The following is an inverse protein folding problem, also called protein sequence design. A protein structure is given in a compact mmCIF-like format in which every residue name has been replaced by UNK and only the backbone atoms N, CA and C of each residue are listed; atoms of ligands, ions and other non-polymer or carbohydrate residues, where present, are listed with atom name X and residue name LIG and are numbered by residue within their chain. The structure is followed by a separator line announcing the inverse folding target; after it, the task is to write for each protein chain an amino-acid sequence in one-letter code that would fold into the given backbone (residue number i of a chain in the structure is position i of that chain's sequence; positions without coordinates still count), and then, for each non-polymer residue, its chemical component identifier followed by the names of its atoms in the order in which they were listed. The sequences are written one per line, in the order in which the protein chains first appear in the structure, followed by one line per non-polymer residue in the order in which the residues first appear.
data_IF_547820116978
#
_entry.id   IF_547820116978
#
_cell.length_a   1.000
_cell.length_b   1.000
_cell.length_c   1.000
_cell.angle_alpha   90.00
_cell.angle_beta   90.00
_cell.angle_gamma   90.00
#
_symmetry.space_group_name_H-M   'P 1'
#
loop_
_entity.id
_entity.type
_entity.pdbx_description
1 polymer ?
#
# COMPACT_ATOMS: atom_id res chain seq x y z
N UNK A 1 -35.01 -52.91 3.83
CA UNK A 1 -36.61 -53.11 3.43
C UNK A 1 -37.69 -53.96 4.31
N UNK A 2 -37.73 -55.34 4.62
CA UNK A 2 -38.63 -56.10 4.95
C UNK A 2 -38.57 -55.86 6.81
N UNK A 3 -37.90 -54.96 7.30
CA UNK A 3 -38.10 -54.66 8.81
C UNK A 3 -38.96 -53.46 9.07
N UNK A 4 -39.14 -52.79 7.77
CA UNK A 4 -40.16 -51.51 7.50
C UNK A 4 -41.51 -51.87 7.58
N UNK A 5 -41.47 -53.08 7.10
CA UNK A 5 -43.30 -53.74 6.81
C UNK A 5 -43.46 -54.39 8.03
N UNK A 6 -42.70 -55.03 8.83
CA UNK A 6 -43.12 -55.70 9.93
C UNK A 6 -43.52 -54.19 11.06
N UNK A 7 -42.88 -53.09 10.98
CA UNK A 7 -43.63 -52.08 11.92
C UNK A 7 -44.82 -51.29 11.83
N UNK A 8 -44.80 -50.90 9.82
CA UNK A 8 -46.30 -50.86 9.56
C UNK A 8 -47.11 -51.98 9.95
N UNK A 9 -47.19 -52.93 9.75
CA UNK A 9 -48.25 -54.27 10.18
C UNK A 9 -48.51 -54.01 11.90
N UNK A 10 -47.67 -54.30 12.39
CA UNK A 10 -47.86 -54.19 13.86
C UNK A 10 -48.45 -52.91 14.28
N UNK A 11 -48.46 -51.56 13.59
CA UNK A 11 -49.00 -50.10 13.55
C UNK A 11 -50.54 -50.62 13.56
N UNK A 12 -50.94 -51.12 12.36
CA UNK A 12 -51.86 -51.02 11.96
C UNK A 12 -52.75 -51.95 12.78
N UNK A 13 -52.18 -53.30 13.18
CA UNK A 13 -52.91 -54.31 14.16
C UNK A 13 -53.36 -53.43 15.18
N UNK A 14 -52.34 -52.63 15.82
CA UNK A 14 -52.81 -51.78 16.96
C UNK A 14 -53.66 -50.63 16.86
N UNK A 15 -53.68 -50.29 15.98
CA UNK A 15 -55.04 -49.37 15.95
C UNK A 15 -56.10 -50.24 15.72
N UNK A 16 -56.13 -50.99 14.70
CA UNK A 16 -57.21 -51.86 14.93
C UNK A 16 -58.14 -52.67 15.95
N UNK A 17 -57.55 -53.09 16.84
CA UNK A 17 -57.35 -53.67 17.81
C UNK A 17 -58.26 -52.51 18.84
N UNK A 18 -57.45 -51.05 18.97
CA UNK A 18 -58.05 -49.97 19.73
C UNK A 18 -59.18 -49.78 18.95
N UNK A 19 -59.42 -50.16 17.75
CA UNK A 19 -60.42 -49.82 17.10
C UNK A 19 -61.92 -50.46 17.99
N UNK A 20 -61.91 -51.77 18.12
CA UNK A 20 -62.45 -52.76 18.37
C UNK A 20 -62.67 -52.57 19.84
N UNK A 21 -62.06 -52.01 20.86
CA UNK A 21 -61.95 -51.83 22.41
C UNK A 21 -62.82 -51.19 22.54
N UNK A 22 -63.50 -50.25 21.84
CA UNK A 22 -64.47 -49.22 21.90
C UNK A 22 -65.61 -49.37 21.88
N UNK A 23 -66.50 -50.14 22.53
CA UNK A 23 -67.90 -50.65 23.10
C UNK A 23 -68.64 -49.74 23.61
N UNK A 24 -69.49 -48.84 23.08
CA UNK A 24 -70.95 -48.39 23.36
C UNK A 24 -70.75 -48.36 24.84
N UNK A 25 -70.82 -47.12 25.18
CA UNK A 25 -71.06 -46.62 26.28
C UNK A 25 -71.58 -44.91 25.71
N UNK A 26 -72.23 -44.71 26.29
CA UNK A 26 -73.48 -43.25 26.02
C UNK A 26 -72.46 -42.04 25.71
N UNK A 27 -71.24 -41.97 25.03
CA UNK A 27 -69.96 -40.80 25.12
C UNK A 27 -71.35 -39.25 25.71
N UNK A 28 -70.73 -38.77 27.03
CA UNK A 28 -71.70 -37.69 27.48
C UNK A 28 -71.29 -37.05 26.39
N UNK A 29 -72.43 -35.65 26.02
CA UNK A 29 -71.96 -34.68 25.52
C UNK A 29 -71.09 -33.62 25.59
N UNK A 30 -70.49 -33.74 26.70
CA UNK A 30 -69.38 -33.01 27.28
C UNK A 30 -68.38 -33.79 26.61
N UNK A 31 -68.12 -35.23 26.62
CA UNK A 31 -66.59 -36.17 25.87
C UNK A 31 -66.67 -35.19 24.48
N UNK A 32 -67.77 -35.62 23.70
CA UNK A 32 -68.29 -35.16 22.23
C UNK A 32 -67.80 -33.59 21.82
N UNK A 33 -68.21 -32.67 22.67
CA UNK A 33 -67.61 -31.12 22.77
C UNK A 33 -66.01 -31.42 23.40
N UNK A 34 -65.78 -32.08 23.89
CA UNK A 34 -64.04 -32.01 24.39
C UNK A 34 -63.60 -32.56 22.99
N UNK A 35 -64.05 -33.58 22.51
CA UNK A 35 -62.77 -34.38 21.23
C UNK A 35 -63.10 -33.09 20.31
N UNK A 36 -64.13 -32.35 20.25
CA UNK A 36 -64.49 -31.43 19.20
C UNK A 36 -63.47 -30.23 19.34
N UNK A 37 -63.61 -30.25 20.27
CA UNK A 37 -62.58 -28.42 20.97
C UNK A 37 -60.93 -29.34 20.61
N UNK A 38 -60.71 -30.60 20.90
CA UNK A 38 -58.98 -30.81 20.70
C UNK A 38 -58.84 -31.29 19.20
N UNK A 39 -59.85 -31.16 18.47
CA UNK A 39 -59.77 -31.43 16.63
C UNK A 39 -59.90 -29.78 16.45
N UNK A 40 -60.41 -29.01 17.22
CA UNK A 40 -60.33 -27.75 16.58
C UNK A 40 -58.78 -27.05 17.14
N UNK A 41 -58.44 -27.45 18.17
CA UNK A 41 -57.06 -26.82 18.50
C UNK A 41 -55.79 -27.65 17.41
N UNK A 42 -56.16 -29.31 17.60
CA UNK A 42 -55.19 -29.37 16.17
C UNK A 42 -55.00 -29.26 14.66
N UNK A 43 -56.17 -28.92 14.83
CA UNK A 43 -56.48 -27.97 13.24
C UNK A 43 -55.66 -26.80 13.17
N UNK A 44 -55.74 -26.03 14.49
CA UNK A 44 -55.24 -24.72 14.09
C UNK A 44 -53.84 -24.84 14.09
N UNK A 45 -53.52 -25.93 15.10
CA UNK A 45 -51.55 -26.23 15.21
C UNK A 45 -51.75 -26.67 13.86
N UNK A 46 -52.15 -27.60 13.23
CA UNK A 46 -51.62 -27.87 11.74
C UNK A 46 -51.66 -26.78 10.47
N UNK A 47 -52.29 -25.80 10.61
CA UNK A 47 -52.65 -24.84 9.88
C UNK A 47 -51.66 -23.95 10.52
N UNK A 48 -51.02 -23.47 11.07
CA UNK A 48 -50.03 -22.85 11.86
C UNK A 48 -48.42 -23.29 11.20
N UNK A 49 -48.24 -24.55 11.44
CA UNK A 49 -47.76 -25.61 11.36
C UNK A 49 -47.05 -25.53 9.77
N UNK A 50 -48.71 -25.44 8.61
CA UNK A 50 -48.01 -25.02 7.54
C UNK A 50 -47.55 -24.04 6.89
N UNK A 51 -48.65 -23.02 7.69
CA UNK A 51 -48.01 -21.17 7.77
C UNK A 51 -46.72 -21.04 8.04
N UNK A 52 -45.85 -21.74 8.60
CA UNK A 52 -44.27 -21.63 9.21
C UNK A 52 -43.64 -22.98 7.98
N UNK A 53 -43.80 -23.69 7.39
CA UNK A 53 -43.50 -24.25 6.39
C UNK A 53 -43.57 -23.62 5.03
N UNK A 54 -45.03 -22.98 5.10
CA UNK A 54 -44.55 -21.54 3.97
C UNK A 54 -43.57 -20.69 4.26
N UNK A 55 -43.46 -20.46 4.96
CA UNK A 55 -42.10 -19.47 5.20
C UNK A 55 -40.74 -19.83 5.28
N UNK A 56 -40.60 -21.22 5.75
CA UNK A 56 -39.44 -21.55 5.86
C UNK A 56 -39.02 -21.73 4.63
N UNK A 57 -40.41 -22.04 3.68
CA UNK A 57 -39.77 -22.76 2.28
C UNK A 57 -39.58 -21.51 1.47
N UNK A 58 -40.32 -20.20 1.26
CA UNK A 58 -39.92 -18.80 0.87
C UNK A 58 -38.30 -18.44 1.13
N UNK A 59 -38.07 -18.21 2.72
CA UNK A 59 -36.82 -18.13 2.61
C UNK A 59 -35.37 -19.34 2.43
N UNK A 60 -35.54 -20.47 2.37
CA UNK A 60 -34.89 -21.43 1.70
C UNK A 60 -34.75 -20.45 0.21
N UNK A 61 -36.04 -20.71 -0.45
CA UNK A 61 -35.71 -20.09 -2.08
C UNK A 61 -35.04 -18.86 -2.01
N UNK A 62 -35.32 -18.07 -1.39
CA UNK A 62 -33.92 -16.45 -0.98
C UNK A 62 -33.02 -17.15 -0.84
N UNK A 63 -32.09 -17.84 0.47
CA UNK A 63 -30.99 -18.21 0.50
C UNK A 63 -30.40 -18.74 -0.91
N UNK A 64 -31.60 -19.65 -1.64
CA UNK A 64 -30.76 -20.19 -2.63
C UNK A 64 -30.49 -18.92 -4.29
N UNK A 65 -31.68 -17.80 -4.11
CA UNK A 65 -31.36 -17.05 -4.52
C UNK A 65 -29.84 -15.94 -4.65
N UNK A 66 -29.79 -15.86 -3.13
CA UNK A 66 -28.44 -15.07 -2.84
C UNK A 66 -27.18 -16.14 -2.88
N UNK A 67 -27.29 -17.52 -2.20
CA UNK A 67 -26.34 -18.22 -3.05
C UNK A 67 -25.56 -18.03 -4.55
N UNK A 68 -26.68 -18.18 -5.23
CA UNK A 68 -26.23 -18.46 -6.56
C UNK A 68 -25.70 -16.81 -7.31
N UNK A 69 -26.62 -15.76 -6.35
CA UNK A 69 -25.94 -14.22 -7.15
C UNK A 69 -24.45 -14.57 -6.77
N UNK A 70 -24.15 -15.09 -5.19
CA UNK A 70 -22.73 -14.81 -4.85
C UNK A 70 -21.63 -15.73 -5.80
N UNK A 71 -22.24 -16.79 -6.39
CA UNK A 71 -21.70 -17.85 -6.93
C UNK A 71 -21.32 -16.97 -8.62
N UNK A 72 -22.54 -16.73 -9.07
CA UNK A 72 -22.01 -15.58 -10.30
C UNK A 72 -21.25 -14.90 -10.16
N UNK A 73 -21.21 -13.77 -9.21
CA UNK A 73 -20.11 -12.41 -8.79
C UNK A 73 -18.88 -13.52 -8.96
N UNK A 74 -18.70 -14.10 -7.86
CA UNK A 74 -17.21 -15.05 -7.73
C UNK A 74 -16.74 -15.18 -8.75
N UNK A 75 -17.65 -15.95 -10.34
CA UNK A 75 -17.21 -16.30 -11.39
C UNK A 75 -16.79 -14.89 -12.18
N UNK A 76 -17.16 -14.03 -11.93
CA UNK A 76 -16.92 -13.01 -12.77
C UNK A 76 -15.99 -12.50 -12.40
N UNK A 77 -15.87 -12.41 -11.26
CA UNK A 77 -14.27 -12.09 -10.71
C UNK A 77 -13.10 -12.36 -11.09
N UNK A 78 -13.44 -14.16 -11.20
CA UNK A 78 -12.35 -14.78 -11.70
C UNK A 78 -11.95 -14.75 -13.03
N UNK A 79 -13.10 -14.62 -13.24
CA UNK A 79 -12.54 -14.68 -15.13
C UNK A 79 -12.14 -12.93 -15.47
N UNK A 80 -12.42 -12.13 -14.71
CA UNK A 80 -11.76 -10.40 -14.77
C UNK A 80 -10.47 -10.70 -14.72
N UNK A 81 -10.39 -11.60 -13.53
CA UNK A 81 -8.74 -11.42 -12.94
C UNK A 81 -7.87 -12.90 -13.93
N UNK A 82 -8.22 -13.15 -14.09
CA UNK A 82 -7.71 -14.33 -15.19
C UNK A 82 -7.53 -13.45 -16.71
N UNK A 83 -8.40 -12.90 -17.28
CA UNK A 83 -8.56 -11.93 -18.50
C UNK A 83 -7.10 -10.97 -18.42
N UNK A 84 -7.06 -10.45 -17.02
CA UNK A 84 -5.89 -9.38 -17.11
C UNK A 84 -4.34 -9.95 -16.44
N UNK A 85 -4.58 -11.25 -15.72
CA UNK A 85 -3.63 -12.16 -15.83
C UNK A 85 -2.83 -12.16 -17.13
N UNK A 86 -3.29 -12.57 -17.75
CA UNK A 86 -3.47 -13.32 -19.40
C UNK A 86 -2.74 -11.82 -19.85
N UNK A 87 -3.84 -11.15 -20.09
CA UNK A 87 -2.73 -9.55 -20.71
C UNK A 87 -1.54 -9.30 -20.37
N UNK A 88 -1.53 -9.22 -18.91
CA UNK A 88 -0.48 -8.91 -18.01
C UNK A 88 0.94 -9.93 -18.39
N UNK A 89 0.54 -11.01 -19.03
CA UNK A 89 1.51 -12.37 -19.10
C UNK A 89 1.88 -12.01 -20.43
N UNK A 90 1.12 -11.74 -21.90
CA UNK A 90 1.21 -11.41 -22.63
C UNK A 90 2.00 -9.64 -23.43
N UNK A 91 1.82 -9.13 -21.95
CA UNK A 91 2.87 -7.95 -21.89
C UNK A 91 3.84 -8.00 -21.26
N UNK A 92 4.11 -8.58 -20.65
CA UNK A 92 5.61 -9.13 -19.93
C UNK A 92 6.24 -10.09 -21.12
N UNK A 93 5.83 -11.04 -21.23
CA UNK A 93 6.24 -12.25 -21.66
C UNK A 93 5.73 -11.80 -23.36
N UNK A 94 5.62 -11.65 -23.98
CA UNK A 94 5.39 -11.69 -26.03
C UNK A 94 5.81 -12.73 -26.23
N UNK A 95 5.71 -12.74 -27.84
CA UNK A 95 5.90 -14.15 -28.39
C UNK A 95 7.67 -14.70 -28.00
N UNK A 96 7.38 -15.90 -27.48
CA UNK A 96 8.55 -17.15 -26.68
C UNK A 96 9.38 -16.71 -28.03
N UNK A 97 9.07 -16.86 -29.36
CA UNK A 97 10.59 -17.55 -30.36
C UNK A 97 11.00 -16.12 -30.73
N UNK A 98 10.91 -14.79 -30.15
CA UNK A 98 11.51 -13.65 -30.77
C UNK A 98 12.56 -13.45 -29.77
N UNK A 99 13.84 -13.36 -29.65
CA UNK A 99 14.37 -12.65 -29.07
C UNK A 99 14.22 -11.28 -27.65
N UNK A 100 14.29 -10.72 -26.73
CA UNK A 100 13.54 -9.91 -25.46
C UNK A 100 13.88 -8.51 -26.17
N UNK A 101 14.86 -8.14 -27.04
CA UNK A 101 15.25 -6.43 -27.54
C UNK A 101 14.11 -6.81 -28.44
N UNK A 102 13.65 -7.60 -29.13
CA UNK A 102 12.30 -7.28 -30.63
C UNK A 102 11.26 -7.58 -30.37
N UNK A 103 10.62 -8.82 -28.93
CA UNK A 103 9.90 -8.81 -28.65
C UNK A 103 9.16 -7.25 -28.41
N UNK A 104 9.99 -6.19 -27.66
CA UNK A 104 9.27 -4.94 -26.97
C UNK A 104 9.04 -4.29 -28.25
N UNK A 105 9.86 -3.89 -29.41
CA UNK A 105 9.30 -3.81 -30.67
C UNK A 105 8.27 -3.65 -31.56
N UNK A 106 8.03 -5.35 -31.90
CA UNK A 106 6.63 -5.91 -32.29
C UNK A 106 5.40 -5.36 -31.08
N UNK A 107 5.89 -5.86 -30.01
CA UNK A 107 4.50 -5.59 -28.79
C UNK A 107 4.21 -3.68 -29.00
N UNK A 108 5.21 -3.10 -28.94
CA UNK A 108 4.81 -1.60 -29.44
C UNK A 108 4.14 -1.32 -30.60
N UNK A 109 4.56 -2.06 -31.87
CA UNK A 109 4.12 -1.52 -33.08
C UNK A 109 2.57 -2.38 -33.13
N UNK A 110 2.39 -3.37 -32.74
CA UNK A 110 0.96 -3.92 -32.56
C UNK A 110 0.06 -2.52 -31.74
N UNK A 111 0.77 -2.53 -30.51
CA UNK A 111 0.37 -1.47 -29.87
C UNK A 111 -0.33 -0.07 -30.40
N UNK A 112 0.58 0.15 -31.18
CA UNK A 112 0.43 1.34 -32.30
C UNK A 112 -0.61 0.99 -32.73
N UNK A 113 -0.45 -0.35 -33.56
CA UNK A 113 -1.69 -0.33 -34.87
C UNK A 113 -3.17 -1.03 -34.12
N UNK A 114 -3.28 -1.42 -32.93
CA UNK A 114 -4.61 -1.62 -32.40
C UNK A 114 -5.21 -0.53 -31.60
N UNK A 115 -3.73 1.18 -31.14
CA UNK A 115 -4.49 1.95 -30.56
C UNK A 115 -4.96 3.14 -32.42
N UNK A 116 -4.60 3.01 -33.29
CA UNK A 116 -5.13 3.43 -34.60
C UNK A 116 -6.22 2.91 -35.18
N UNK A 117 -6.49 1.55 -35.14
CA UNK A 117 -7.42 1.07 -35.58
C UNK A 117 -8.77 1.38 -34.62
N UNK A 118 -8.90 0.78 -33.52
CA UNK A 118 -9.77 1.96 -32.57
C UNK A 118 -9.79 3.35 -32.96
N UNK A 119 -8.72 4.05 -33.16
CA UNK A 119 -8.95 5.53 -33.58
C UNK A 119 -9.97 5.59 -34.94
N UNK A 120 -10.14 4.63 -35.97
CA UNK A 120 -11.09 4.11 -36.94
C UNK A 120 -12.05 3.89 -36.83
N UNK A 121 -12.32 3.04 -35.69
CA UNK A 121 -13.91 2.46 -35.51
C UNK A 121 -14.46 3.36 -35.00
N UNK A 122 -13.70 4.56 -33.69
CA UNK A 122 -14.57 5.51 -33.21
C UNK A 122 -15.14 6.41 -34.26
N UNK A 123 -14.06 6.81 -35.53
CA UNK A 123 -14.35 7.31 -36.18
C UNK A 123 -15.54 7.45 -37.17
N UNK A 124 -15.43 5.98 -37.68
CA UNK A 124 -16.77 5.64 -38.05
C UNK A 124 -18.19 5.55 -37.27
N UNK A 125 -18.07 5.05 -35.93
CA UNK A 125 -19.33 5.43 -35.07
C UNK A 125 -19.64 6.86 -34.51
N UNK A 126 -18.97 7.74 -35.04
CA UNK A 126 -18.83 9.25 -34.87
C UNK A 126 -19.88 9.51 -36.05
N UNK A 127 -19.26 9.17 -37.30
CA UNK A 127 -20.41 9.41 -38.58
C UNK A 127 -21.09 8.83 -38.66
N UNK A 128 -21.47 7.37 -38.09
CA UNK A 128 -22.66 6.89 -37.87
C UNK A 128 -23.81 7.23 -36.75
N UNK A 129 -23.44 8.17 -35.67
CA UNK A 129 -24.13 8.67 -34.92
C UNK A 129 -24.70 10.29 -35.40
N UNK A 130 -23.74 10.72 -36.29
CA UNK A 130 -23.80 11.96 -36.61
C UNK A 130 -24.89 11.82 -37.76
N UNK A 131 -25.09 10.89 -38.73
CA UNK A 131 -25.88 10.40 -39.63
C UNK A 131 -27.19 10.62 -38.92
N UNK A 132 -27.56 9.35 -37.79
CA UNK A 132 -28.37 9.18 -36.95
C UNK A 132 -29.36 10.34 -36.34
N UNK A 133 -28.04 11.39 -36.04
CA UNK A 133 -28.86 12.26 -35.77
C UNK A 133 -29.72 13.59 -36.67
N UNK A 134 -28.59 13.51 -38.07
CA UNK A 134 -29.28 14.12 -38.94
C UNK A 134 -30.40 13.53 -39.47
N UNK A 135 -30.91 12.76 -39.40
CA UNK A 135 -31.91 11.20 -40.12
C UNK A 135 -33.07 11.86 -38.28
N UNK A 136 -32.68 11.98 -37.42
CA UNK A 136 -33.93 11.97 -36.36
C UNK A 136 -33.80 13.25 -36.43
N UNK A 137 -33.63 14.17 -36.94
CA UNK A 137 -33.90 16.06 -36.99
C UNK A 137 -34.49 16.66 -37.78
N UNK A 138 -34.24 15.09 -39.37
CA UNK A 138 -35.50 15.50 -40.37
C UNK A 138 -36.47 14.49 -40.26
N UNK A 139 -36.55 13.52 -39.45
CA UNK A 139 -37.90 13.15 -38.84
C UNK A 139 -38.96 14.20 -37.61
N UNK A 140 -38.45 14.98 -37.28
CA UNK A 140 -39.12 15.68 -36.49
C UNK A 140 -39.48 17.03 -36.76
N UNK A 141 -38.49 17.48 -37.90
CA UNK A 141 -39.45 18.55 -38.87
C UNK A 141 -40.17 18.10 -39.72
N UNK A 142 -40.05 16.76 -40.12
CA UNK A 142 -41.35 16.39 -40.61
C UNK A 142 -42.75 15.98 -39.69
N UNK A 143 -42.32 15.32 -38.85
CA UNK A 143 -43.56 15.62 -37.47
C UNK A 143 -43.81 16.73 -37.32
N UNK A 144 -43.16 17.95 -36.79
CA UNK A 144 -43.79 19.26 -36.70
C UNK A 144 -44.65 19.71 -37.69
N UNK A 145 -44.15 19.28 -38.84
CA UNK A 145 -44.86 19.76 -40.33
C UNK A 145 -45.94 19.28 -40.16
N UNK A 146 -46.15 17.84 -39.86
CA UNK A 146 -47.25 17.23 -39.66
C UNK A 146 -48.09 17.36 -39.18
N UNK A 147 -48.17 17.19 -37.81
CA UNK A 147 -48.59 18.11 -36.18
C UNK A 147 -48.83 19.40 -37.17
N UNK A 148 -48.45 20.36 -37.41
CA UNK A 148 -49.39 21.64 -38.03
C UNK A 148 -49.96 21.39 -39.00
N UNK A 149 -49.78 20.46 -40.34
CA UNK A 149 -50.58 20.38 -41.15
C UNK A 149 -52.19 19.85 -40.62
N UNK A 150 -51.82 18.99 -39.46
CA UNK A 150 -52.85 18.34 -38.70
C UNK A 150 -53.88 19.17 -38.00
N UNK A 151 -52.99 20.33 -37.52
CA UNK A 151 -53.62 21.76 -36.93
C UNK A 151 -54.49 22.51 -37.66
N UNK A 152 -53.27 22.54 -39.15
CA UNK A 152 -54.12 23.17 -39.76
C UNK A 152 -55.57 23.22 -40.80
N UNK A 153 -55.90 21.59 -40.57
CA UNK A 153 -56.51 20.70 -41.70
C UNK A 153 -57.55 20.67 -40.98
N UNK A 154 -58.49 22.14 -40.59
CA UNK A 154 -59.72 22.44 -41.01
C UNK A 154 -59.94 23.80 -40.38
N UNK A 155 -59.46 24.62 -41.67
CA UNK A 155 -60.28 26.30 -41.71
C UNK A 155 -61.34 26.62 -40.58
N UNK A 156 -62.69 25.20 -40.48
CA UNK A 156 -63.27 25.41 -39.39
C UNK A 156 -63.44 24.61 -38.05
N UNK A 157 -62.61 24.00 -37.81
CA UNK A 157 -62.36 23.47 -36.48
C UNK A 157 -61.47 23.77 -35.57
N UNK A 158 -61.41 25.34 -35.38
CA UNK A 158 -59.98 25.74 -34.46
C UNK A 158 -60.40 26.40 -33.40
N UNK A 159 -61.44 26.12 -32.66
CA UNK A 159 -61.99 25.60 -31.62
C UNK A 159 -61.90 24.39 -30.63
N UNK A 160 -61.18 23.52 -30.88
CA UNK A 160 -61.19 22.30 -29.16
C UNK A 160 -61.50 23.28 -28.41
N UNK A 161 -62.63 23.54 -27.87
CA UNK A 161 -62.96 23.92 -26.54
C UNK A 161 -62.62 23.24 -25.59
N UNK A 162 -61.64 22.96 -24.85
CA UNK A 162 -61.15 21.59 -23.77
C UNK A 162 -61.58 22.79 -22.46
N UNK A 163 -62.91 22.19 -21.96
CA UNK A 163 -63.49 22.42 -20.38
C UNK A 163 -62.15 23.24 -19.73
N UNK A 164 -63.10 24.59 -19.59
CA UNK A 164 -61.68 25.14 -18.48
C UNK A 164 -61.21 23.79 -17.41
N UNK A 165 -61.88 23.08 -16.36
CA UNK A 165 -61.08 22.33 -15.77
C UNK A 165 -59.92 21.49 -16.10
N UNK A 166 -59.45 21.23 -17.46
CA UNK A 166 -58.86 20.17 -17.84
C UNK A 166 -57.49 21.00 -18.36
N UNK A 167 -58.05 22.43 -18.67
CA UNK A 167 -56.91 23.19 -19.48
C UNK A 167 -56.05 23.68 -17.84
N UNK A 168 -57.39 24.11 -16.77
CA UNK A 168 -56.79 24.49 -15.29
C UNK A 168 -55.72 23.31 -14.54
N UNK A 169 -56.07 21.87 -15.09
CA UNK A 169 -55.23 20.75 -14.00
C UNK A 169 -54.10 21.02 -15.12
N UNK A 170 -54.21 20.98 -16.87
CA UNK A 170 -52.71 20.95 -17.24
C UNK A 170 -51.96 22.53 -16.62
N UNK A 171 -52.41 23.72 -16.84
CA UNK A 171 -51.46 24.21 -16.34
C UNK A 171 -50.92 24.44 -14.66
N UNK A 172 -51.81 23.80 -13.91
CA UNK A 172 -51.15 23.52 -12.39
C UNK A 172 -50.04 22.59 -12.64
N UNK A 173 -50.21 21.27 -13.44
CA UNK A 173 -49.18 20.41 -13.77
C UNK A 173 -47.72 21.18 -14.37
N UNK A 174 -48.03 21.84 -15.17
CA UNK A 174 -46.86 22.36 -15.90
C UNK A 174 -45.97 23.58 -14.82
N UNK A 175 -46.99 24.79 -13.95
CA UNK A 175 -46.70 24.97 -12.72
C UNK A 175 -45.77 24.21 -11.92
N UNK A 176 -46.43 23.35 -11.72
CA UNK A 176 -45.78 21.91 -10.94
C UNK A 176 -44.15 21.67 -11.34
N UNK A 177 -44.34 21.62 -13.13
CA UNK A 177 -42.96 20.67 -13.36
C UNK A 177 -42.26 21.59 -13.49
N UNK A 178 -42.88 23.27 -13.73
CA UNK A 178 -42.03 24.31 -13.53
C UNK A 178 -40.49 24.15 -12.25
N UNK A 179 -41.66 24.52 -11.56
CA UNK A 179 -41.05 24.67 -9.66
C UNK A 179 -39.94 23.15 -9.68
N UNK A 180 -40.43 22.03 -10.36
CA UNK A 180 -39.37 21.20 -10.24
C UNK A 180 -38.05 21.10 -10.95
N UNK A 181 -38.27 21.50 -11.89
CA UNK A 181 -37.25 21.80 -13.04
C UNK A 181 -35.64 22.94 -12.28
N UNK A 182 -36.84 24.11 -11.99
CA UNK A 182 -36.45 25.48 -11.19
C UNK A 182 -35.42 24.43 -10.07
N UNK A 183 -35.91 23.87 -9.59
CA UNK A 183 -35.28 23.19 -8.38
C UNK A 183 -34.19 22.42 -8.63
N UNK A 184 -34.20 21.73 -9.66
CA UNK A 184 -33.44 20.67 -10.46
C UNK A 184 -32.47 21.67 -10.52
N UNK A 185 -32.66 22.89 -11.53
CA UNK A 185 -31.59 23.58 -11.86
C UNK A 185 -30.28 23.69 -10.78
N UNK A 186 -31.59 24.32 -9.83
CA UNK A 186 -30.61 25.12 -9.01
C UNK A 186 -29.88 23.98 -7.97
N UNK A 187 -30.34 22.61 -8.04
CA UNK A 187 -29.47 21.52 -7.50
C UNK A 187 -28.20 21.45 -8.12
N UNK A 188 -28.23 20.92 -9.10
CA UNK A 188 -27.44 20.81 -10.51
C UNK A 188 -26.50 21.97 -10.07
N UNK A 189 -27.09 23.66 -10.26
CA UNK A 189 -26.03 24.44 -9.98
C UNK A 189 -24.87 24.10 -8.56
N UNK A 190 -25.70 24.00 -7.52
CA UNK A 190 -24.97 23.68 -6.25
C UNK A 190 -23.78 22.89 -6.13
N UNK A 191 -24.41 21.39 -7.03
CA UNK A 191 -23.61 20.27 -7.10
C UNK A 191 -22.18 20.70 -8.01
N UNK A 192 -22.76 21.22 -9.15
CA UNK A 192 -21.44 22.17 -10.05
C UNK A 192 -20.34 22.95 -9.37
N UNK A 193 -21.14 23.67 -8.24
CA UNK A 193 -19.80 24.77 -7.50
C UNK A 193 -19.33 23.74 -6.49
N UNK A 194 -20.19 22.80 -5.63
CA UNK A 194 -19.20 21.88 -4.86
C UNK A 194 -18.17 20.89 -5.87
N UNK A 195 -18.19 20.92 -6.88
CA UNK A 195 -17.72 19.35 -7.78
C UNK A 195 -16.12 20.56 -8.28
N UNK A 196 -16.56 21.65 -8.57
CA UNK A 196 -15.18 22.68 -8.77
C UNK A 196 -14.13 23.07 -7.67
N UNK A 197 -15.05 23.06 -6.25
CA UNK A 197 -14.29 23.43 -4.95
C UNK A 197 -13.29 21.94 -4.61
N UNK A 198 -13.92 21.12 -5.01
CA UNK A 198 -13.14 19.68 -4.98
C UNK A 198 -12.20 19.28 -5.87
N UNK A 199 -12.51 19.94 -7.24
CA UNK A 199 -11.11 19.61 -8.23
C UNK A 199 -10.26 20.75 -7.61
N UNK A 200 -10.34 22.34 -7.10
CA UNK A 200 -9.37 22.69 -6.81
C UNK A 200 -8.70 22.10 -5.70
N UNK A 201 -9.02 21.45 -4.72
CA UNK A 201 -8.67 20.71 -3.67
C UNK A 201 -7.77 19.60 -4.40
N UNK A 202 -8.48 19.06 -5.06
CA UNK A 202 -7.42 18.09 -6.05
C UNK A 202 -6.21 18.59 -6.75
N UNK A 203 -6.37 19.79 -7.30
CA UNK A 203 -5.41 20.01 -7.62
C UNK A 203 -4.29 20.41 -6.62
N UNK A 204 -4.31 21.17 -5.52
CA UNK A 204 -3.66 21.54 -4.59
C UNK A 204 -3.02 20.53 -3.95
N UNK A 205 -3.64 19.48 -3.95
CA UNK A 205 -3.08 18.11 -3.52
C UNK A 205 -2.27 17.64 -4.33
N UNK A 206 -2.28 17.25 -5.52
CA UNK A 206 -1.91 16.47 -6.80
C UNK A 206 -0.50 17.67 -6.22
N UNK A 207 -0.35 19.19 -6.91
CA UNK A 207 1.04 20.11 -6.55
C UNK A 207 2.08 19.67 -5.24
N UNK A 208 0.96 19.47 -4.55
CA UNK A 208 1.51 18.87 -2.90
C UNK A 208 2.46 17.95 -3.04
N UNK A 209 1.98 16.82 -3.85
CA UNK A 209 2.17 15.07 -3.68
C UNK A 209 3.64 15.46 -4.46
N UNK A 210 3.37 16.26 -6.07
CA UNK A 210 4.20 16.44 -6.72
C UNK A 210 6.26 16.96 -6.18
N UNK A 211 5.34 17.94 -5.08
CA UNK A 211 6.72 18.40 -5.09
C UNK A 211 7.41 18.05 -3.78
N UNK A 212 6.71 16.66 -2.71
CA UNK A 212 6.97 16.04 -2.19
C UNK A 212 7.88 14.78 -2.88
N UNK A 213 7.26 14.44 -4.05
CA UNK A 213 7.79 13.88 -4.94
C UNK A 213 9.23 14.72 -5.55
N UNK A 214 9.15 15.39 -5.86
CA UNK A 214 9.98 16.48 -6.31
C UNK A 214 11.59 16.37 -5.33
N UNK A 215 10.87 16.62 -4.32
CA UNK A 215 11.54 16.58 -2.47
C UNK A 215 12.45 15.07 -2.00
N UNK A 216 11.61 14.45 -2.11
CA UNK A 216 12.10 13.26 -2.57
C UNK A 216 12.56 12.08 -3.20
N UNK A 217 12.41 13.00 -4.59
CA UNK A 217 13.82 12.16 -5.46
C UNK A 217 14.78 13.20 -5.36
N UNK A 218 14.85 14.54 -4.89
CA UNK A 218 16.05 14.82 -4.56
C UNK A 218 17.47 14.12 -3.32
N UNK A 219 16.13 13.80 -2.54
CA UNK A 219 16.70 13.18 -0.94
C UNK A 219 17.26 11.77 -0.98
N UNK A 220 16.39 10.83 -2.19
CA UNK A 220 16.64 9.43 -2.91
C UNK A 220 17.43 9.59 -4.10
N UNK A 221 17.49 10.79 -5.25
CA UNK A 221 18.39 10.68 -6.23
C UNK A 221 18.87 12.05 -6.25
N UNK A 222 20.06 12.29 -4.66
CA UNK A 222 20.59 13.73 -5.02
C UNK A 222 21.61 13.43 -5.51
N UNK A 223 21.74 14.71 -5.94
CA UNK A 223 23.36 15.07 -6.48
C UNK A 223 25.11 14.32 -5.58
N UNK A 224 25.33 13.69 -6.70
CA UNK A 224 26.46 12.51 -5.67
C UNK A 224 25.55 11.52 -5.14
N UNK A 225 25.29 10.49 -5.58
CA UNK A 225 25.21 8.72 -4.91
C UNK A 225 25.87 8.60 -3.43
N UNK A 226 24.64 8.65 -2.79
CA UNK A 226 24.96 8.34 -1.22
C UNK A 226 23.56 7.75 -1.29
N UNK A 227 22.63 6.20 -1.54
CA UNK A 227 21.73 5.77 -1.13
C UNK A 227 21.85 5.73 0.00
N UNK A 228 21.12 6.05 0.87
CA UNK A 228 20.69 6.10 2.34
C UNK A 228 20.00 4.69 2.18
N UNK A 229 20.92 4.01 2.70
CA UNK A 229 20.64 2.79 3.34
C UNK A 229 20.30 2.62 4.49
N UNK A 230 18.82 2.31 4.55
CA UNK A 230 18.01 2.87 5.57
C UNK A 230 18.07 1.20 6.50
N UNK A 231 18.63 0.13 6.24
CA UNK A 231 18.98 -0.73 7.44
C UNK A 231 20.56 -0.54 7.84
N UNK A 232 21.39 0.08 7.46
CA UNK A 232 22.64 0.69 7.99
C UNK A 232 22.16 1.91 9.00
N UNK A 233 21.13 2.65 8.95
CA UNK A 233 21.06 3.65 9.74
C UNK A 233 19.95 3.30 11.04
N UNK A 234 19.62 2.35 10.53
CA UNK A 234 18.45 1.16 11.47
C UNK A 234 19.19 0.74 12.35
N UNK A 235 20.53 -0.15 12.25
CA UNK A 235 21.55 -0.79 12.83
C UNK A 235 22.44 0.36 13.53
N UNK A 236 22.93 1.65 12.83
CA UNK A 236 23.44 2.50 13.94
C UNK A 236 22.61 3.27 14.83
N UNK A 237 21.57 3.19 14.36
CA UNK A 237 20.43 3.79 15.57
C UNK A 237 20.22 2.75 16.71
N UNK A 238 19.98 1.77 16.41
CA UNK A 238 19.74 0.46 17.39
C UNK A 238 21.56 0.64 18.13
N UNK A 239 22.87 0.30 17.76
CA UNK A 239 24.18 0.34 18.12
C UNK A 239 23.98 1.67 19.45
N UNK A 240 24.12 2.49 19.14
CA UNK A 240 24.11 4.03 19.13
C UNK A 240 22.73 4.31 20.68
N UNK A 241 21.68 3.51 20.64
CA UNK A 241 21.04 3.11 21.79
C UNK A 241 21.48 2.14 22.62
N UNK A 242 22.13 1.14 22.60
CA UNK A 242 22.94 0.27 23.01
C UNK A 242 23.84 1.11 23.98
N UNK A 243 24.53 1.72 23.03
CA UNK A 243 25.76 2.23 23.70
C UNK A 243 25.11 3.81 24.30
N UNK A 244 24.07 4.11 24.52
CA UNK A 244 23.85 5.39 25.13
C UNK A 244 23.06 4.60 26.73
N UNK A 245 22.78 3.46 26.81
CA UNK A 245 22.36 2.55 28.02
C UNK A 245 23.06 2.02 28.68
N UNK A 246 24.74 1.64 27.72
CA UNK A 246 25.62 1.30 28.39
C UNK A 246 26.70 2.57 29.38
N UNK A 247 26.69 3.40 28.55
CA UNK A 247 26.89 4.94 29.59
C UNK A 247 26.03 4.85 30.50
N UNK A 248 24.66 5.07 30.43
CA UNK A 248 24.02 5.17 31.57
C UNK A 248 24.19 4.27 32.67
N UNK A 249 24.64 3.11 32.03
CA UNK A 249 24.81 1.81 33.25
C UNK A 249 26.05 2.40 34.23
N UNK A 250 26.85 2.64 33.27
CA UNK A 250 28.27 2.81 34.29
C UNK A 250 27.82 4.52 34.85
N UNK A 251 27.36 5.33 34.51
CA UNK A 251 26.90 6.88 35.13
C UNK A 251 26.34 6.12 36.13
N UNK A 252 25.32 5.25 36.09
CA UNK A 252 24.29 4.62 37.24
C UNK A 252 25.45 4.05 38.96
N UNK A 253 26.35 3.41 37.92
CA UNK A 253 27.30 2.59 39.22
C UNK A 253 28.15 3.35 39.30
N UNK A 254 28.57 4.32 38.48
CA UNK A 254 29.65 5.44 39.17
C UNK A 254 29.08 6.52 40.12
N UNK A 255 27.69 6.55 40.41
CA UNK A 255 26.70 7.38 41.41
C UNK A 255 26.86 6.21 42.41
N UNK A 256 26.52 4.91 42.73
CA UNK A 256 26.59 4.17 43.08
C UNK A 256 27.68 4.45 44.14
N UNK A 257 29.20 4.17 43.67
CA UNK A 257 30.35 3.81 43.95
C UNK A 257 30.54 5.37 44.51
N UNK A 258 30.74 6.37 44.19
CA UNK A 258 30.45 7.92 44.65
C UNK A 258 29.80 8.08 45.88
N UNK A 259 28.35 7.47 46.56
CA UNK A 259 27.58 7.29 47.38
C UNK A 259 28.13 6.45 48.44
N UNK A 260 29.01 5.03 47.86
CA UNK A 260 29.89 4.49 49.00
C UNK A 260 31.07 4.99 49.33
N UNK A 261 31.65 6.11 48.66
CA UNK A 261 32.89 6.88 49.23
C UNK A 261 32.49 7.65 49.91
N UNK A 262 31.56 8.45 49.75
CA UNK A 262 31.07 9.33 50.45
C UNK A 262 30.76 8.95 51.72
N UNK A 263 29.46 8.06 51.95
CA UNK A 263 29.20 7.26 52.64
C UNK A 263 30.85 6.59 54.00
N UNK A 264 31.43 6.50 53.12
CA UNK A 264 32.78 5.80 53.93
C UNK A 264 33.86 7.14 54.65
N UNK A 265 33.74 8.44 53.66
CA UNK A 265 33.94 9.41 54.33
C UNK A 265 33.44 10.11 55.22
N UNK A 266 32.36 9.89 55.30
CA UNK A 266 31.36 10.88 56.45
C UNK A 266 31.56 9.33 57.73
N UNK A 267 31.57 8.56 57.50
CA UNK A 267 31.88 7.40 58.67
C UNK A 267 33.39 7.73 59.10
N UNK A 268 34.52 7.93 58.20
CA UNK A 268 35.62 8.39 58.89
C UNK A 268 35.77 9.48 59.15
N UNK A 269 34.71 10.54 59.08
CA UNK A 269 34.67 11.99 59.93
C UNK A 269 33.69 11.90 60.52
N UNK A 270 33.13 10.88 61.08
CA UNK A 270 32.49 10.30 62.38
C UNK A 270 33.21 9.92 63.42
N UNK A 271 34.26 8.99 62.75
CA UNK A 271 35.17 8.26 63.70
C UNK A 271 36.70 9.34 64.12
N UNK A 272 36.58 10.55 63.67
CA UNK A 272 37.96 11.30 64.13
C UNK A 272 37.79 11.43 65.20
N UNK A 273 37.00 11.40 66.42
CA UNK A 273 37.00 10.94 67.54
C UNK A 273 37.69 10.19 68.41
N UNK A 274 38.82 9.47 67.81
CA UNK A 274 39.12 8.52 68.56
C UNK A 274 40.60 8.27 67.61
N UNK A 275 41.70 8.69 67.97
CA UNK A 275 43.29 7.49 67.90
C UNK A 275 44.03 7.73 66.72
N UNK A 276 45.32 8.33 67.41
CA UNK A 276 46.53 7.60 66.28
C UNK A 276 46.77 6.63 65.77
N UNK A 277 47.12 6.87 64.81
CA UNK A 277 48.27 5.38 64.22
C UNK A 277 49.24 6.07 62.79
N UNK A 278 50.42 5.70 63.02
CA UNK A 278 50.84 5.94 61.71
C UNK A 278 51.31 4.85 61.08
N UNK A 279 50.97 4.97 59.52
CA UNK A 279 51.38 4.23 58.69
C UNK A 279 51.31 4.30 57.10
N UNK A 280 52.27 4.79 56.85
CA UNK A 280 52.33 4.57 55.62
C UNK A 280 51.99 3.87 54.20
N UNK A 281 51.33 3.80 53.86
CA UNK A 281 50.15 2.86 53.37
C UNK A 281 50.50 2.54 51.62
N UNK A 282 51.04 1.76 51.48
CA UNK A 282 52.00 1.40 50.23
C UNK A 282 50.95 0.61 49.08
N UNK A 283 50.46 1.92 48.41
CA UNK A 283 48.99 1.07 47.30
C UNK A 283 49.28 2.19 46.44
N UNK A 284 50.40 2.57 46.00
CA UNK A 284 50.77 3.29 44.49
C UNK A 284 51.31 2.19 43.46
N UNK A 285 50.70 2.36 42.39
CA UNK A 285 51.83 1.58 41.19
C UNK A 285 52.63 2.20 41.18
N UNK A 286 53.72 1.54 40.86
CA UNK A 286 55.27 1.73 40.46
C UNK A 286 55.38 2.16 39.31
N UNK A 287 55.71 2.88 38.66
CA UNK A 287 56.38 3.33 37.15
C UNK A 287 57.42 2.37 36.86
N UNK A 288 57.41 2.23 35.18
CA UNK A 288 58.34 1.62 34.83
C UNK A 288 59.90 1.80 35.25
N UNK A 289 60.04 3.44 34.78
CA UNK A 289 61.42 3.85 35.43
C UNK A 289 62.00 3.37 37.07
N UNK A 290 60.58 3.60 37.50
CA UNK A 290 61.10 3.26 39.23
C UNK A 290 61.65 1.79 39.25
N UNK A 291 61.14 1.08 38.66
CA UNK A 291 61.51 -0.41 39.09
C UNK A 291 62.90 -0.54 38.06
N UNK A 292 63.40 0.45 37.15
CA UNK A 292 64.72 0.44 36.24
C UNK A 292 65.48 0.93 37.38
N UNK A 293 65.54 1.82 38.07
CA UNK A 293 66.18 3.12 38.70
C UNK A 293 66.69 1.53 40.30
N UNK A 294 65.59 0.90 40.26
CA UNK A 294 65.90 -0.07 41.77
C UNK A 294 66.85 -1.29 41.33
N UNK A 295 66.79 -1.71 39.80
CA UNK A 295 67.78 -2.50 39.50
C UNK A 295 68.87 -2.30 39.26
N UNK A 296 68.79 -0.64 38.72
CA UNK A 296 70.71 -0.14 37.99
C UNK A 296 71.49 0.06 38.75
N UNK A 297 71.12 0.01 40.43
CA UNK A 297 72.24 0.37 41.41
C UNK A 297 72.93 -1.24 40.94
N UNK A 298 74.45 -0.78 40.44
CA UNK A 298 75.45 -1.65 40.15
C UNK A 298 76.33 -2.03 41.41
N UNK A 299 75.91 -2.81 42.27
CA UNK A 299 76.86 -2.92 43.30
C UNK A 299 76.94 -4.21 43.62
N UNK A 300 77.57 -5.35 43.31
CA UNK A 300 77.71 -6.30 43.92
C UNK A 300 78.07 -6.42 45.42
N UNK A 301 77.15 -7.24 45.67
CA UNK A 301 76.70 -7.97 46.88
C UNK A 301 75.89 -8.49 48.06
N UNK A 302 75.78 -9.20 48.67
CA UNK A 302 74.73 -10.10 48.93
C UNK A 302 73.67 -8.96 49.90
N UNK A 303 72.52 -8.90 49.41
CA UNK A 303 71.65 -7.81 50.09
C UNK A 303 71.51 -9.40 51.22
N UNK A 304 71.12 -8.46 52.68
CA UNK A 304 70.77 -9.55 53.91
C UNK A 304 69.52 -10.32 53.54
N UNK A 305 69.28 -11.87 53.51
CA UNK A 305 68.16 -12.19 53.44
C UNK A 305 67.38 -12.27 54.96
N UNK A 306 66.72 -11.00 55.25
CA UNK A 306 65.66 -10.43 56.15
C UNK A 306 64.22 -11.01 55.47
N UNK A 307 63.44 -11.37 56.33
CA UNK A 307 62.01 -11.58 55.64
C UNK A 307 61.69 -11.10 55.00
N UNK A 308 61.54 -9.06 55.25
CA UNK A 308 61.19 -8.12 54.71
C UNK A 308 61.61 -8.21 53.28
N UNK A 309 62.54 -8.39 52.50
CA UNK A 309 63.70 -7.98 50.94
C UNK A 309 62.93 -9.33 50.59
N UNK A 310 62.51 -10.39 51.35
CA UNK A 310 62.25 -11.71 50.43
C UNK A 310 60.98 -11.50 50.33
N UNK A 311 60.13 -11.19 51.67
CA UNK A 311 58.48 -10.39 50.91
C UNK A 311 58.30 -9.75 49.38
N UNK A 312 59.29 -8.61 49.47
CA UNK A 312 59.26 -7.32 48.33
C UNK A 312 59.50 -8.12 47.60
N UNK A 313 60.66 -8.90 46.88
CA UNK A 313 60.98 -9.27 46.03
C UNK A 313 59.92 -10.20 45.16
N UNK A 314 58.93 -11.53 46.34
CA UNK A 314 58.07 -12.17 45.83
C UNK A 314 57.18 -11.23 45.40
N UNK A 315 56.60 -10.06 46.22
CA UNK A 315 55.65 -8.85 45.41
C UNK A 315 55.82 -8.85 44.30
N UNK A 316 56.79 -8.38 43.73
CA UNK A 316 57.37 -7.63 42.55
C UNK A 316 58.11 -9.02 41.84
N UNK A 317 58.14 -9.94 42.01
CA UNK A 317 57.68 -10.67 41.07
C UNK A 317 56.24 -11.70 40.99
N UNK A 318 55.75 -11.35 41.22
CA UNK A 318 54.10 -11.54 41.39
C UNK A 318 52.97 -10.18 40.20
N UNK A 319 53.61 -9.23 40.95
CA UNK A 319 53.13 -7.64 39.77
C UNK A 319 53.96 -8.36 38.40
N UNK A 320 55.21 -8.81 38.13
CA UNK A 320 55.91 -8.82 36.93
C UNK A 320 55.24 -10.07 36.26
N UNK A 321 54.48 -10.88 37.14
CA UNK A 321 54.05 -12.27 36.55
C UNK A 321 52.50 -11.56 36.20
N UNK A 322 51.39 -11.12 36.67
CA UNK A 322 50.86 -10.03 36.49
C UNK A 322 51.01 -9.53 35.45
N UNK A 323 51.65 -8.51 34.98
CA UNK A 323 51.93 -7.68 33.97
C UNK A 323 52.30 -8.68 32.30
N UNK A 324 52.66 -9.78 32.56
CA UNK A 324 53.17 -10.31 32.00
C UNK A 324 51.72 -11.10 31.27
N UNK A 325 50.88 -11.34 32.55
CA UNK A 325 49.81 -12.63 32.18
C UNK A 325 48.49 -11.51 31.33
N UNK A 326 48.62 -10.42 31.69
CA UNK A 326 47.77 -9.01 30.85
C UNK A 326 48.28 -8.78 29.72
N UNK A 327 49.45 -8.83 29.51
CA UNK A 327 50.28 -8.39 28.30
C UNK A 327 49.40 -9.64 27.42
N UNK A 328 49.90 -10.86 27.63
CA UNK A 328 49.17 -12.07 27.05
C UNK A 328 48.17 -11.84 26.18
N UNK A 329 47.15 -11.35 27.34
CA UNK A 329 45.97 -11.68 27.13
C UNK A 329 45.67 -10.54 26.17
N UNK A 330 46.17 -9.35 26.05
CA UNK A 330 45.57 -8.48 25.13
C UNK A 330 46.37 -8.92 23.71
N UNK A 331 48.16 -9.44 23.69
CA UNK A 331 48.14 -9.78 22.50
C UNK A 331 46.81 -10.98 21.89
N UNK A 332 46.61 -11.83 22.55
CA UNK A 332 45.28 -13.07 22.38
C UNK A 332 44.63 -12.19 21.61
N UNK A 333 43.70 -11.47 22.30
CA UNK A 333 42.34 -10.69 22.04
C UNK A 333 42.68 -9.58 20.80
N UNK A 334 43.76 -8.73 20.36
CA UNK A 334 44.43 -8.46 19.57
C UNK A 334 44.62 -9.63 17.86
N UNK A 335 45.20 -10.41 18.55
CA UNK A 335 45.17 -11.83 17.68
C UNK A 335 43.75 -12.49 17.09
N UNK A 336 42.95 -12.65 18.06
CA UNK A 336 41.19 -12.62 17.63
C UNK A 336 40.22 -11.85 17.21
N UNK A 337 40.94 -10.73 17.21
CA UNK A 337 40.27 -9.41 16.46
C UNK A 337 41.07 -9.53 15.00
N UNK A 338 42.18 -9.46 14.97
CA UNK A 338 42.80 -9.76 13.50
C UNK A 338 42.18 -11.23 12.99
N UNK A 339 42.24 -11.89 13.06
CA UNK A 339 41.10 -13.03 12.76
C UNK A 339 40.32 -12.82 12.14
N UNK A 340 39.47 -12.26 12.83
CA UNK A 340 37.94 -11.66 12.14
C UNK A 340 37.98 -10.69 10.96
N UNK A 341 39.12 -9.88 11.04
CA UNK A 341 39.32 -9.14 10.31
C UNK A 341 39.61 -9.44 9.22
N UNK A 342 40.74 -10.54 8.78
CA UNK A 342 41.46 -11.38 8.27
C UNK A 342 40.00 -12.26 7.41
N UNK A 343 39.42 -12.78 7.86
CA UNK A 343 37.99 -13.41 7.63
C UNK A 343 37.28 -12.74 6.37
N UNK A 344 36.86 -11.24 7.03
CA UNK A 344 36.18 -10.72 7.25
C UNK A 344 36.93 -9.58 5.11
N UNK A 345 38.12 -9.95 5.76
CA UNK A 345 38.51 -9.01 4.02
C UNK A 345 38.72 -10.17 2.74
N UNK A 346 39.14 -11.33 3.31
CA UNK A 346 38.31 -12.80 2.93
C UNK A 346 37.48 -12.95 2.02
N UNK A 347 36.21 -12.29 2.67
CA UNK A 347 35.19 -12.51 2.35
C UNK A 347 35.00 -11.56 1.43
N UNK A 348 35.32 -10.08 1.38
CA UNK A 348 35.14 -9.32 0.54
C UNK A 348 35.84 -9.93 -0.90
N UNK A 349 37.01 -10.49 -0.41
CA UNK A 349 37.61 -10.70 -2.15
C UNK A 349 37.18 -11.75 -2.63
N UNK A 350 36.45 -12.73 -2.28
CA UNK A 350 35.12 -13.93 -2.46
C UNK A 350 34.20 -12.72 -3.44
N UNK A 351 33.77 -11.73 -2.56
CA UNK A 351 31.75 -10.76 -3.60
C UNK A 351 33.32 -10.28 -4.78
N UNK A 352 34.05 -9.63 -4.32
CA UNK A 352 34.68 -9.06 -5.38
C UNK A 352 34.92 -9.97 -6.39
N UNK A 353 35.36 -11.49 -6.19
CA UNK A 353 35.77 -11.93 -7.90
C UNK A 353 34.60 -11.97 -8.05
N UNK A 354 33.51 -12.47 -7.29
CA UNK A 354 32.18 -13.01 -7.99
C UNK A 354 31.34 -12.26 -8.59
N UNK A 355 31.93 -10.43 -8.29
CA UNK A 355 31.01 -9.79 -8.94
C UNK A 355 31.79 -9.27 -10.66
N UNK A 356 33.49 -9.84 -10.51
CA UNK A 356 33.63 -9.22 -11.48
C UNK A 356 33.40 -10.30 -12.69
N UNK A 357 33.12 -11.64 -12.08
CA UNK A 357 32.54 -12.63 -12.92
C UNK A 357 31.28 -12.76 -13.10
N UNK A 358 30.55 -11.96 -12.83
CA UNK A 358 29.39 -11.49 -12.98
C UNK A 358 29.02 -10.50 -14.13
N UNK A 359 29.88 -9.35 -14.40
CA UNK A 359 30.03 -8.62 -15.48
C UNK A 359 29.44 -7.43 -15.13
N UNK A 360 29.07 -7.13 -13.43
CA UNK A 360 28.16 -6.03 -13.17
C UNK A 360 29.24 -5.42 -12.26
N UNK A 361 30.47 -4.90 -12.82
CA UNK A 361 31.52 -3.90 -12.28
C UNK A 361 31.34 -3.28 -13.49
N UNK A 362 31.22 -2.69 -14.71
CA UNK A 362 31.46 -1.94 -15.62
C UNK A 362 30.04 -1.35 -15.74
N UNK A 363 30.13 -0.02 -15.04
CA UNK A 363 28.73 0.65 -15.38
C UNK A 363 29.82 1.75 -16.82
N UNK A 364 28.74 1.68 -17.64
CA UNK A 364 28.89 2.66 -18.66
C UNK A 364 28.75 4.16 -18.61
N UNK A 365 30.05 4.47 -19.01
CA UNK A 365 30.48 6.02 -18.60
C UNK A 365 31.51 6.37 -17.43
N UNK A 366 32.05 5.64 -16.60
CA UNK A 366 33.09 5.93 -15.81
C UNK A 366 34.38 5.55 -16.05
N UNK A 367 34.98 6.35 -16.55
CA UNK A 367 36.61 6.27 -16.76
C UNK A 367 37.18 6.35 -15.70
N UNK A 368 37.53 5.74 -14.25
CA UNK A 368 38.22 5.32 -13.33
C UNK A 368 39.51 5.69 -14.07
N UNK A 369 39.79 6.11 -14.01
CA UNK A 369 41.99 6.18 -14.03
C UNK A 369 42.24 5.73 -12.51
N UNK A 370 42.60 5.12 -11.85
CA UNK A 370 42.91 4.37 -10.41
C UNK A 370 44.34 4.00 -11.00
N UNK A 371 45.31 5.45 -10.61
CA UNK A 371 46.95 5.22 -10.41
C UNK A 371 47.22 4.65 -9.55
N UNK A 372 46.92 3.36 -9.32
CA UNK A 372 47.58 2.61 -8.17
C UNK A 372 49.14 2.71 -8.44
N UNK A 373 49.50 3.56 -7.48
CA UNK A 373 51.23 3.93 -7.48
C UNK A 373 51.49 2.75 -6.95
N UNK A 374 51.87 1.44 -6.88
CA UNK A 374 52.34 0.33 -6.83
C UNK A 374 53.70 0.25 -7.47
N UNK A 375 55.03 0.46 -7.33
CA UNK A 375 56.17 0.61 -8.22
C UNK A 375 56.70 -0.79 -7.98
N UNK A 376 56.51 -1.98 -9.51
CA UNK A 376 57.59 -2.73 -10.30
C UNK A 376 56.92 -2.60 -11.48
N UNK A 377 57.80 -2.24 -12.31
CA UNK A 377 58.04 -2.18 -14.23
C UNK A 377 57.40 -3.00 -14.90
N UNK A 378 56.09 -2.63 -15.72
CA UNK A 378 55.95 -3.41 -17.08
C UNK A 378 54.71 -2.09 -17.51
N UNK A 379 56.05 -1.54 -18.99
CA UNK A 379 55.06 -1.04 -19.83
C UNK A 379 53.71 -1.90 -20.49
N UNK A 380 52.68 -1.34 -20.47
CA UNK A 380 51.54 -1.90 -21.55
C UNK A 380 50.76 -1.16 -21.73
N UNK A 381 51.03 0.08 -22.31
CA UNK A 381 49.63 1.09 -22.40
C UNK A 381 48.93 0.13 -23.89
N UNK A 382 47.58 -0.02 -23.09
CA UNK A 382 46.47 -0.68 -24.21
C UNK A 382 46.06 0.86 -24.99
N UNK A 383 46.10 1.29 -25.83
CA UNK A 383 46.02 2.51 -26.84
C UNK A 383 44.65 1.85 -27.13
N UNK A 384 43.35 2.31 -26.93
CA UNK A 384 42.11 1.87 -27.30
C UNK A 384 41.96 2.70 -28.75
N UNK A 385 41.92 1.95 -29.79
CA UNK A 385 41.62 2.37 -31.30
C UNK A 385 39.97 2.87 -31.67
N UNK A 386 39.74 4.30 -31.70
CA UNK A 386 38.95 5.20 -32.08
C UNK A 386 38.97 5.15 -33.44
N UNK A 387 37.76 4.26 -33.63
CA UNK A 387 37.16 4.56 -35.35
C UNK A 387 36.07 3.47 -35.21
N UNK A 388 34.72 4.50 -34.71
CA UNK A 388 33.40 4.23 -35.53
C UNK A 388 32.34 5.25 -35.43
N UNK A 389 32.52 5.98 -35.92
CA UNK A 389 31.83 7.53 -35.98
C UNK A 389 30.06 6.84 -36.26
N UNK A 390 29.17 6.69 -35.34
CA UNK A 390 28.03 6.59 -35.59
C UNK A 390 27.35 8.18 -35.71
N UNK A 391 27.01 9.12 -36.52
CA UNK A 391 26.07 10.45 -36.20
C UNK A 391 25.16 10.21 -35.88
N UNK A 392 25.14 11.35 -35.00
CA UNK A 392 23.43 11.81 -34.42
C UNK A 392 22.33 12.16 -35.73
N UNK A 393 21.25 11.53 -35.09
CA UNK A 393 20.20 11.74 -35.95
C UNK A 393 19.84 13.53 -35.65
N UNK A 394 20.12 14.19 -36.60
CA UNK A 394 19.57 15.73 -36.69
C UNK A 394 18.16 15.87 -36.27
N UNK A 395 18.23 16.99 -35.27
CA UNK A 395 16.91 17.35 -34.90
C UNK A 395 16.17 18.13 -35.38
N UNK A 396 15.19 17.20 -35.98
CA UNK A 396 14.19 18.22 -37.02
C UNK A 396 13.21 19.09 -35.64
N UNK A 397 13.98 20.55 -35.98
CA UNK A 397 13.22 21.81 -35.57
C UNK A 397 12.14 21.94 -36.46
N UNK A 398 10.93 21.59 -36.33
CA UNK A 398 9.88 21.87 -36.69
C UNK A 398 9.68 23.60 -36.64
N UNK A 399 9.15 24.39 -37.64
CA UNK A 399 9.26 25.86 -37.46
C UNK A 399 7.78 25.88 -36.74
N UNK A 400 7.06 26.77 -36.04
CA UNK A 400 6.49 27.33 -35.69
C UNK A 400 5.35 28.17 -36.41
N UNK A 401 4.29 27.39 -36.84
CA UNK A 401 3.27 27.98 -37.91
C UNK A 401 2.43 29.02 -36.69
N UNK A 402 2.28 30.59 -37.24
CA UNK A 402 1.61 31.04 -36.35
C UNK A 402 -0.13 30.87 -36.71
N UNK A 403 -0.86 30.50 -35.75
CA UNK A 403 -2.67 30.02 -35.56
C UNK A 403 -3.03 31.51 -35.94
N UNK A 404 -3.78 31.72 -36.75
CA UNK A 404 -4.82 33.09 -36.86
C UNK A 404 -5.57 33.14 -36.11
N UNK A 405 -5.43 34.27 -35.34
CA UNK A 405 -6.48 34.56 -34.37
C UNK A 405 -8.10 34.71 -35.38
N UNK A 406 -8.71 33.76 -34.35
CA UNK A 406 -10.56 34.06 -35.30
C UNK A 406 -10.15 35.24 -34.27
N UNK A 407 -11.44 36.35 -34.67
CA UNK A 407 -12.10 37.14 -34.02
C UNK A 407 -13.49 36.56 -33.68
N UNK A 408 -13.78 37.20 -32.49
CA UNK A 408 -15.03 37.11 -32.16
C UNK A 408 -15.56 38.50 -32.39
N UNK A 409 -16.27 38.38 -33.47
CA UNK A 409 -17.28 39.23 -33.58
C UNK A 409 -18.53 39.17 -33.09
N UNK A 410 -18.38 40.35 -31.99
CA UNK A 410 -19.62 40.24 -31.46
C UNK A 410 -21.04 40.12 -32.59
N UNK A 411 -22.10 39.46 -32.12
CA UNK A 411 -23.44 39.24 -32.93
C UNK A 411 -24.04 40.33 -31.59
N UNK A 412 -24.27 41.42 -31.97
CA UNK A 412 -25.71 42.82 -31.28
C UNK A 412 -26.87 41.91 -31.66
N UNK A 413 -27.87 42.15 -30.56
CA UNK A 413 -29.34 41.60 -30.70
C UNK A 413 -30.05 42.74 -31.48
N UNK A 414 -31.05 41.77 -32.37
CA UNK A 414 -31.34 42.87 -33.40
C UNK A 414 -32.59 43.35 -32.64
N UNK A 415 -32.87 44.83 -32.78
CA UNK A 415 -33.40 45.66 -32.27
C UNK A 415 -34.76 45.38 -33.03
N UNK A 416 -35.79 46.30 -32.97
CA UNK A 416 -37.41 46.32 -32.94
C UNK A 416 -37.40 46.72 -34.26
N UNK A 417 -38.12 46.47 -35.29
CA UNK A 417 -39.34 47.10 -36.04
C UNK A 417 -40.65 46.92 -35.73
N UNK A 418 -40.59 48.32 -34.88
CA UNK A 418 -42.09 49.41 -34.97
C UNK A 418 -41.66 49.97 -36.38
N UNK A 419 -42.48 49.99 -36.82
CA UNK A 419 -43.53 50.82 -37.48
C UNK A 419 -44.23 50.35 -38.67
N UNK A 420 -45.44 50.72 -38.60
CA UNK A 420 -46.46 50.30 -39.71
C UNK A 420 -46.98 52.16 -39.78
N UNK A 421 -47.10 52.22 -41.39
CA UNK A 421 -47.34 53.86 -41.61
C UNK A 421 -48.70 53.65 -41.81
N UNK A 422 -49.60 54.79 -41.32
CA UNK A 422 -50.44 55.30 -40.81
C UNK A 422 -51.42 55.69 -42.58
N UNK A 423 -52.82 56.05 -42.49
CA UNK A 423 -53.51 56.10 -43.11
C UNK A 423 -54.80 55.59 -43.69
N UNK A 424 -55.76 55.52 -43.10
CA UNK A 424 -57.15 55.11 -43.65
C UNK A 424 -57.84 54.76 -42.58
#
# INVERSE_FOLDING_TARGET
MMLANRSNERCINQLTVNAATMNSSTRSESDWQGLVSEFLICKRKLDSKKEALLILSKELDTCQQERDQYKLMANQLRERHQGLKKKYRELIDGDPTLPPEKRNQVNLAQLLRDSRDRGKQLAEEVKELTQRLTEAQGDNKLLRMTITKQRLGDDEVGVRHFPAHEREDLVRQLEEAGLQREELENSLKAVSDELEDVKAERTVYKEKADRLNLELNHVLGGGGQRIVDVDALCMENRYLHERLKQVQEEVSLLKTNIMKYKNALDRRKNSKTSGKSSTSALTGVLSAKQVQDLLSEDNGCGLPVTPQSLSDLKSLAMALLETIHEKNMVIQHQRQTNRILGNRVAELEKKLKTLEVSGLWSLPGLTYNISVGLGTGGKDAIILNENQRATPPSSLVLPLQPVPSERLTDSQPPAEILEMPGGG
#
